data_IF_803449464846
#
_entry.id   IF_803449464846
#
_cell.length_a   1.000
_cell.length_b   1.000
_cell.length_c   1.000
_cell.angle_alpha   90.00
_cell.angle_beta   90.00
_cell.angle_gamma   90.00
#
_symmetry.space_group_name_H-M   'P 1'
#
loop_
_entity.id
_entity.type
_entity.pdbx_description
1 polymer ?
#
# COMPACT_ATOMS: atom_id res chain seq x y z
N UNK A 1 11.33 -5.06 -11.34
CA UNK A 1 9.76 -4.65 -11.43
C UNK A 1 9.71 -3.47 -10.57
N UNK A 2 8.42 -2.46 -10.60
CA UNK A 2 8.59 -1.06 -9.66
C UNK A 2 8.04 -1.07 -8.67
N UNK A 3 8.61 -0.72 -7.46
CA UNK A 3 8.13 -1.55 -6.30
C UNK A 3 7.10 0.11 -5.59
N UNK A 4 7.29 1.01 -6.82
CA UNK A 4 6.01 2.34 -6.63
C UNK A 4 4.63 1.55 -6.76
N UNK A 5 4.72 0.84 -8.10
CA UNK A 5 3.20 0.47 -8.60
C UNK A 5 2.52 -0.76 -7.58
N UNK A 6 3.63 -1.48 -7.46
CA UNK A 6 3.39 -2.73 -6.43
C UNK A 6 2.76 -2.21 -4.99
N UNK A 7 3.58 -1.00 -4.23
CA UNK A 7 3.22 0.08 -2.92
C UNK A 7 1.94 0.70 -3.38
N UNK A 8 0.93 1.13 -4.87
CA UNK A 8 0.41 1.74 -5.16
C UNK A 8 -1.06 0.52 -5.11
N UNK A 9 -0.79 -0.45 -5.75
CA UNK A 9 -1.67 -1.45 -5.79
C UNK A 9 -2.40 -1.68 -4.39
N UNK A 10 -1.50 -1.66 -3.08
CA UNK A 10 -1.16 -2.53 -2.23
C UNK A 10 -2.15 -1.66 -1.81
N UNK A 11 -1.61 -0.50 -1.36
CA UNK A 11 -2.37 0.92 -0.79
C UNK A 11 -3.74 0.74 -1.42
N UNK A 12 -4.31 0.58 -2.45
CA UNK A 12 -5.84 0.69 -3.13
C UNK A 12 -6.14 -0.30 -2.79
N UNK A 13 -5.83 -1.85 -2.33
CA UNK A 13 -5.90 -2.95 -2.01
C UNK A 13 -6.47 -3.32 0.01
N UNK A 14 -5.50 -1.92 0.47
CA UNK A 14 -5.89 -2.04 1.75
C UNK A 14 -6.92 -0.85 1.95
N UNK A 15 -7.57 0.11 1.00
CA UNK A 15 -8.92 0.95 1.29
C UNK A 15 -9.62 0.25 0.74
N UNK A 16 -9.66 -1.19 0.20
CA UNK A 16 -10.97 -2.22 0.01
C UNK A 16 -11.25 -1.61 -1.81
N UNK A 17 -10.32 -1.58 -2.11
CA UNK A 17 -10.66 -1.13 -4.06
C UNK A 17 -10.02 -2.56 -4.41
N UNK A 18 -11.18 -2.21 -5.44
CA UNK A 18 -10.77 -3.79 -6.49
C UNK A 18 -9.79 -3.78 -7.64
N UNK A 19 -8.92 -4.57 -7.53
CA UNK A 19 -7.44 -4.76 -8.18
C UNK A 19 -7.69 -4.21 -9.81
N UNK A 20 -8.90 -4.53 -10.17
CA UNK A 20 -9.06 -4.18 -11.49
C UNK A 20 -8.96 -2.37 -11.48
N UNK A 21 -9.78 -1.81 -10.72
CA UNK A 21 -9.78 -0.64 -10.16
C UNK A 21 -8.57 0.48 -10.32
N UNK A 22 -7.71 -0.23 -9.44
CA UNK A 22 -6.20 -0.09 -9.14
C UNK A 22 -5.72 0.21 -10.10
N UNK A 23 -5.81 -1.21 -11.02
CA UNK A 23 -4.62 -1.19 -12.45
C UNK A 23 -5.36 0.10 -13.06
N UNK A 24 -6.52 0.37 -13.57
CA UNK A 24 -7.07 1.40 -13.97
C UNK A 24 -6.62 2.88 -13.96
N UNK A 25 -6.09 2.88 -12.64
CA UNK A 25 -6.07 4.34 -11.82
C UNK A 25 -4.18 4.86 -12.06
N UNK A 26 -3.62 3.43 -11.87
CA UNK A 26 -2.46 3.33 -12.12
C UNK A 26 -2.18 3.91 -13.53
N UNK A 27 -2.61 3.28 -14.79
CA UNK A 27 -2.85 3.60 -16.35
C UNK A 27 -2.89 4.93 -16.33
N UNK A 28 -4.15 5.20 -16.11
CA UNK A 28 -4.44 7.03 -15.83
C UNK A 28 -3.03 7.38 -15.61
N UNK A 29 -2.45 6.99 -14.31
CA UNK A 29 -1.61 7.84 -14.02
C UNK A 29 0.08 7.89 -14.57
N UNK A 30 -0.10 7.13 -15.46
CA UNK A 30 1.08 7.14 -16.27
C UNK A 30 1.53 6.10 -16.69
N UNK A 31 1.47 5.64 -15.64
CA UNK A 31 2.52 3.61 -15.78
C UNK A 31 2.09 2.99 -16.57
N UNK A 32 2.75 1.75 -16.90
CA UNK A 32 2.99 1.17 -18.18
C UNK A 32 1.99 0.13 -17.69
N UNK A 33 0.41 -0.24 -18.49
CA UNK A 33 -0.22 -1.48 -18.80
C UNK A 33 0.69 -2.51 -17.94
N UNK A 34 1.38 -3.30 -19.13
CA UNK A 34 2.52 -4.37 -18.99
C UNK A 34 2.76 -4.69 -17.00
N UNK A 35 3.29 -3.56 -16.66
CA UNK A 35 4.53 -3.24 -15.24
C UNK A 35 3.19 -3.54 -14.73
N UNK A 36 1.87 -2.75 -14.61
CA UNK A 36 0.89 -2.70 -13.83
C UNK A 36 0.48 -4.28 -13.42
N UNK A 37 -0.39 -4.18 -14.66
CA UNK A 37 -0.42 -5.62 -14.53
C UNK A 37 0.14 -7.18 -14.10
N UNK A 38 1.61 -7.10 -14.27
CA UNK A 38 3.01 -7.70 -13.67
C UNK A 38 2.80 -7.79 -12.35
N UNK A 39 2.76 -6.73 -11.76
CA UNK A 39 2.62 -6.22 -10.09
C UNK A 39 1.21 -7.00 -9.38
N UNK A 40 0.35 -6.61 -10.44
CA UNK A 40 -1.04 -7.08 -10.46
C UNK A 40 -0.83 -8.73 -10.21
N UNK A 41 -0.65 -8.84 -10.33
CA UNK A 41 -0.42 -10.71 -10.58
C UNK A 41 0.59 -11.31 -9.43
N UNK A 42 1.99 -10.52 -9.48
CA UNK A 42 2.53 -10.84 -8.15
C UNK A 42 1.84 -10.70 -6.82
N UNK A 43 1.23 -9.73 -6.71
CA UNK A 43 0.26 -9.50 -5.42
C UNK A 43 -1.11 -10.33 -5.06
N UNK A 44 -1.61 -11.15 -6.28
CA UNK A 44 -2.18 -12.13 -6.30
C UNK A 44 -2.09 -13.44 -6.24
N UNK A 45 -0.69 -13.40 -5.84
CA UNK A 45 0.32 -14.77 -5.31
C UNK A 45 0.21 -16.03 -6.86
N UNK A 46 -0.43 -15.05 -7.25
CA UNK A 46 -0.15 -16.04 -8.97
C UNK A 46 1.25 -15.63 -9.58
N UNK A 47 1.86 -17.04 -9.45
CA UNK A 47 3.53 -16.65 -9.51
C UNK A 47 3.26 -16.57 -11.53
N UNK A 48 3.94 -15.63 -11.94
CA UNK A 48 3.38 -15.85 -13.47
C UNK A 48 4.31 -16.63 -13.83
N UNK A 49 3.27 -17.62 -14.25
CA UNK A 49 3.90 -19.15 -15.07
C UNK A 49 4.18 -18.35 -16.37
N UNK A 50 5.43 -18.46 -16.56
CA UNK A 50 6.01 -18.04 -17.81
C UNK A 50 6.03 -19.12 -18.74
N UNK A 51 4.95 -19.96 -19.09
CA UNK A 51 4.35 -21.11 -19.88
C UNK A 51 3.95 -20.07 -21.21
N UNK A 52 4.95 -19.47 -21.76
CA UNK A 52 4.57 -19.04 -23.14
C UNK A 52 3.40 -19.68 -23.95
N UNK A 53 2.70 -18.25 -24.30
CA UNK A 53 2.46 -18.51 -25.31
C UNK A 53 2.22 -19.45 -26.15
N UNK A 54 0.79 -19.98 -26.00
CA UNK A 54 0.41 -20.82 -26.81
C UNK A 54 -0.42 -19.76 -28.04
N UNK A 55 -0.34 -19.57 -28.99
CA UNK A 55 -0.77 -18.50 -30.29
C UNK A 55 -2.02 -19.49 -30.58
N UNK A 56 -3.36 -19.28 -29.93
CA UNK A 56 -4.55 -19.67 -30.54
C UNK A 56 -5.52 -18.78 -30.57
N UNK A 57 -5.43 -18.07 -31.04
CA UNK A 57 -6.74 -17.20 -31.16
C UNK A 57 -7.47 -17.49 -32.39
N UNK A 58 -8.57 -18.14 -31.64
CA UNK A 58 -9.92 -17.77 -32.64
C UNK A 58 -9.94 -16.77 -33.36
N UNK A 59 -9.81 -16.41 -34.68
CA UNK A 59 -9.87 -15.19 -35.12
C UNK A 59 -11.50 -14.97 -35.20
N UNK A 60 -11.87 -14.51 -34.45
CA UNK A 60 -13.14 -14.35 -34.07
C UNK A 60 -13.42 -13.13 -35.22
N UNK A 61 -13.64 -13.07 -36.14
CA UNK A 61 -14.18 -12.77 -37.53
C UNK A 61 -15.50 -11.45 -36.91
N UNK A 62 -14.46 -9.94 -36.63
CA UNK A 62 -14.85 -8.65 -37.05
C UNK A 62 -16.05 -8.31 -37.59
N UNK A 63 -17.21 -8.89 -37.21
CA UNK A 63 -18.82 -8.43 -37.84
C UNK A 63 -18.70 -7.37 -37.45
N UNK A 64 -18.29 -6.28 -37.77
CA UNK A 64 -18.96 -4.71 -37.76
C UNK A 64 -20.94 -4.62 -37.28
N UNK A 65 -21.61 -5.01 -36.88
CA UNK A 65 -22.25 -4.98 -35.96
C UNK A 65 -22.30 -3.38 -35.82
N UNK A 66 -23.04 -2.53 -36.48
CA UNK A 66 -23.21 -0.98 -36.46
C UNK A 66 -25.08 -0.97 -35.73
N UNK A 67 -24.55 -1.11 -34.14
CA UNK A 67 -25.53 -0.61 -33.13
C UNK A 67 -24.91 1.13 -33.07
N UNK A 68 -26.06 1.60 -33.68
CA UNK A 68 -26.45 2.69 -33.09
C UNK A 68 -27.87 2.73 -32.07
N UNK A 69 -26.56 2.97 -30.55
CA UNK A 69 -27.42 2.97 -29.69
C UNK A 69 -27.83 4.29 -29.58
N UNK A 70 -28.65 4.83 -28.77
CA UNK A 70 -28.78 6.52 -28.62
C UNK A 70 -28.07 6.74 -27.96
N UNK A 71 -26.84 7.42 -27.88
CA UNK A 71 -25.98 8.26 -26.96
C UNK A 71 -27.04 9.04 -26.16
N UNK A 72 -27.47 8.42 -25.09
CA UNK A 72 -28.33 9.02 -24.06
C UNK A 72 -27.29 10.02 -23.17
N UNK A 73 -26.79 11.55 -23.80
CA UNK A 73 -26.28 12.60 -23.13
C UNK A 73 -26.26 12.25 -21.60
N UNK A 74 -25.18 11.88 -20.81
CA UNK A 74 -24.65 11.88 -19.53
C UNK A 74 -24.52 13.70 -19.49
N UNK A 75 -25.05 14.02 -18.35
CA UNK A 75 -24.57 15.54 -18.40
C UNK A 75 -23.06 15.55 -18.11
N UNK A 76 -22.54 15.74 -19.27
CA UNK A 76 -21.43 16.77 -19.52
C UNK A 76 -21.51 17.62 -18.35
N UNK A 77 -21.13 17.64 -17.27
CA UNK A 77 -20.81 18.36 -15.85
C UNK A 77 -20.35 19.37 -16.64
N UNK A 78 -20.30 20.52 -16.78
CA UNK A 78 -19.80 21.97 -16.95
C UNK A 78 -19.20 21.98 -15.79
N UNK A 79 -17.97 21.68 -15.81
CA UNK A 79 -16.98 22.18 -14.76
C UNK A 79 -17.25 24.02 -14.85
N UNK A 80 -18.44 24.73 -14.65
CA UNK A 80 -18.19 25.67 -14.31
C UNK A 80 -17.46 26.70 -13.55
N UNK A 81 -16.01 26.96 -13.94
CA UNK A 81 -15.28 27.38 -13.25
C UNK A 81 -16.09 29.26 -12.72
N UNK A 82 -16.54 29.38 -11.96
CA UNK A 82 -17.10 29.95 -11.02
C UNK A 82 -16.46 29.78 -9.64
N UNK A 83 -15.33 31.04 -9.41
CA UNK A 83 -14.81 31.20 -8.38
C UNK A 83 -15.72 31.26 -7.63
N UNK A 84 -16.44 30.77 -6.50
CA UNK A 84 -16.88 30.68 -5.49
C UNK A 84 -15.95 30.76 -4.30
N UNK A 85 -16.42 31.35 -2.91
CA UNK A 85 -15.37 32.53 -2.57
C UNK A 85 -14.78 30.68 -1.79
N UNK A 86 -13.32 30.55 -1.18
CA UNK A 86 -12.54 29.60 -0.32
C UNK A 86 -13.07 29.68 0.87
N UNK A 87 -14.32 28.67 0.78
CA UNK A 87 -15.29 28.20 2.37
C UNK A 87 -14.02 27.16 2.39
N UNK A 88 -13.21 27.83 3.16
CA UNK A 88 -12.04 26.44 3.94
C UNK A 88 -12.76 25.11 3.48
N UNK A 89 -12.18 24.08 3.22
CA UNK A 89 -12.60 22.70 3.46
C UNK A 89 -12.43 22.78 4.74
N UNK A 90 -13.18 21.96 5.11
CA UNK A 90 -12.89 20.79 6.92
C UNK A 90 -11.89 20.56 5.98
N UNK A 91 -10.83 21.41 6.63
CA UNK A 91 -9.40 20.67 6.67
C UNK A 91 -9.39 19.04 7.30
N UNK A 92 -9.62 18.39 6.52
CA UNK A 92 -9.94 16.80 6.85
C UNK A 92 -8.58 16.75 7.48
N UNK A 93 -8.66 16.77 8.89
CA UNK A 93 -7.93 16.41 9.68
C UNK A 93 -7.72 15.15 9.53
N UNK A 94 -6.25 14.91 8.68
CA UNK A 94 -5.62 13.58 8.22
C UNK A 94 -5.21 13.49 9.99
N UNK A 95 -6.25 12.36 10.15
CA UNK A 95 -6.51 11.64 11.67
C UNK A 95 -4.61 10.75 10.81
N UNK A 96 -3.66 11.33 11.27
CA UNK A 96 -2.45 10.43 11.17
C UNK A 96 -3.18 9.51 12.26
N UNK A 97 -3.35 8.36 11.51
CA UNK A 97 -3.36 6.58 12.88
C UNK A 97 -1.94 7.23 12.92
N UNK A 98 -1.80 7.24 14.38
CA UNK A 98 -0.37 7.16 14.38
C UNK A 98 -0.02 5.87 14.58
N UNK A 99 0.29 5.07 13.57
CA UNK A 99 0.90 3.59 13.07
C UNK A 99 1.33 3.19 14.62
N UNK A 100 1.47 2.73 15.52
CA UNK A 100 1.19 2.41 16.64
C UNK A 100 2.44 1.40 16.74
N UNK A 101 3.22 2.33 17.21
CA UNK A 101 4.66 2.08 16.78
C UNK A 101 5.51 0.86 17.52
N UNK A 102 6.15 0.41 16.53
CA UNK A 102 7.24 -0.66 17.38
C UNK A 102 8.16 -0.33 18.23
N UNK A 103 8.13 1.07 18.58
CA UNK A 103 8.70 1.38 19.79
C UNK A 103 8.35 0.81 21.14
N UNK A 104 7.24 0.58 21.59
CA UNK A 104 7.11 -0.12 22.93
C UNK A 104 8.32 -1.88 22.91
N UNK A 105 8.85 -2.18 21.68
CA UNK A 105 9.55 -3.35 21.84
C UNK A 105 10.91 -2.88 21.97
N UNK A 106 11.27 -1.84 21.68
CA UNK A 106 13.01 -0.78 21.75
C UNK A 106 12.78 -1.09 23.62
N UNK A 107 11.68 -0.28 24.00
CA UNK A 107 11.44 0.06 25.29
C UNK A 107 11.50 -1.12 26.34
N UNK A 108 11.23 -2.74 25.69
CA UNK A 108 11.16 -3.24 26.67
C UNK A 108 12.56 -4.00 26.16
N UNK A 109 13.59 -3.88 25.35
CA UNK A 109 14.06 -4.66 25.18
C UNK A 109 15.20 -3.65 26.02
N UNK A 110 15.28 -1.92 26.24
CA UNK A 110 16.06 -1.54 27.06
C UNK A 110 16.23 -2.07 28.68
N UNK A 111 14.83 -2.01 29.07
CA UNK A 111 14.25 -2.56 30.17
C UNK A 111 14.90 -3.91 30.81
N UNK A 112 14.88 -4.94 29.97
CA UNK A 112 15.45 -6.19 29.94
C UNK A 112 16.75 -6.26 30.23
N UNK A 113 17.44 -5.13 29.18
CA UNK A 113 19.14 -5.49 29.44
C UNK A 113 19.37 -4.62 30.13
N UNK A 114 18.60 -3.68 31.40
CA UNK A 114 19.10 -2.93 32.41
C UNK A 114 19.10 -3.61 33.48
N UNK A 115 17.81 -4.60 33.41
CA UNK A 115 17.66 -5.61 34.38
C UNK A 115 18.93 -7.27 34.37
N UNK A 116 19.33 -7.37 33.57
CA UNK A 116 20.48 -8.58 32.93
C UNK A 116 21.72 -7.59 33.60
N UNK A 117 21.80 -6.39 33.00
CA UNK A 117 23.56 -5.59 33.78
C UNK A 117 23.35 -5.84 35.23
N UNK A 118 22.26 -5.25 35.67
CA UNK A 118 21.83 -5.12 37.65
C UNK A 118 22.00 -6.45 37.94
N UNK A 119 21.47 -7.64 37.25
CA UNK A 119 22.01 -8.73 38.10
C UNK A 119 22.92 -9.46 38.22
N UNK A 120 23.81 -9.29 37.01
CA UNK A 120 25.36 -9.73 37.14
C UNK A 120 26.43 -8.92 37.40
N UNK A 121 25.85 -7.61 37.43
CA UNK A 121 26.33 -6.85 38.00
C UNK A 121 26.25 -6.71 40.12
N UNK A 122 25.47 -7.13 40.15
CA UNK A 122 25.03 -7.73 41.73
C UNK A 122 25.93 -8.91 42.33
N UNK A 123 26.10 -9.54 41.53
CA UNK A 123 26.65 -11.16 41.62
C UNK A 123 28.32 -10.81 41.55
N UNK A 124 28.90 -9.79 40.70
CA UNK A 124 30.18 -9.54 40.61
C UNK A 124 31.00 -8.62 41.68
N UNK A 125 29.80 -7.73 42.12
CA UNK A 125 30.26 -6.67 43.32
C UNK A 125 29.45 -7.48 44.30
N UNK A 126 28.86 -8.33 44.65
CA UNK A 126 28.68 -9.19 45.95
C UNK A 126 29.70 -9.11 46.80
N UNK A 127 30.98 -9.47 46.31
CA UNK A 127 32.25 -9.77 47.46
C UNK A 127 32.25 -8.15 48.12
N UNK A 128 32.32 -7.52 46.96
CA UNK A 128 32.92 -6.03 47.33
C UNK A 128 31.96 -5.32 48.09
N UNK A 129 30.34 -5.28 47.96
CA UNK A 129 29.65 -4.71 49.08
C UNK A 129 29.35 -5.50 50.30
N UNK A 130 29.76 -6.34 50.38
CA UNK A 130 29.53 -7.36 51.36
C UNK A 130 31.10 -6.66 52.32
N UNK A 131 32.29 -7.00 51.66
CA UNK A 131 33.30 -6.53 52.57
C UNK A 131 33.25 -5.11 52.58
N UNK A 132 32.56 -3.94 52.06
CA UNK A 132 32.15 -2.88 52.72
C UNK A 132 31.44 -2.83 53.78
N UNK A 133 30.25 -3.77 53.98
CA UNK A 133 29.62 -3.63 55.38
C UNK A 133 30.58 -4.51 56.49
N UNK A 134 31.46 -5.03 56.47
CA UNK A 134 31.94 -5.87 57.13
C UNK A 134 32.99 -5.10 57.57
#
# INVERSE_FOLDING_TARGET
>A
MREDILGGLKNALERGENINKAIVSLINAGYSEKEVKEAANFLQGRTPNLQQSDNNLPQVEKKVQNIQTPVKKFPQSKINQNSLPVNSLPTSKVVVEEKKGKGKIIILSIILFILVCVLVFSIIFRKTIVGWLS
#
